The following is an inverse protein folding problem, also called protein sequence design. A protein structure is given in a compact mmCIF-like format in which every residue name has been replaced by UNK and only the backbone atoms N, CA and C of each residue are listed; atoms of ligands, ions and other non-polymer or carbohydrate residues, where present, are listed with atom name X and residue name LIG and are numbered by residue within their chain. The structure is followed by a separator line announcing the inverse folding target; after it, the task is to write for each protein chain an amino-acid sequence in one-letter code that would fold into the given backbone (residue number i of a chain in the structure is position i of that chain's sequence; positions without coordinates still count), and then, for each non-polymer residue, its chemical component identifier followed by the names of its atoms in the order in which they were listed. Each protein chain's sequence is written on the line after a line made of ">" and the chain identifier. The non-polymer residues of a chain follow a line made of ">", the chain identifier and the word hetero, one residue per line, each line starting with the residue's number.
data_IF_514917737279
#
_entry.id   IF_514917737279
#
_cell.length_a   1.000
_cell.length_b   1.000
_cell.length_c   1.000
_cell.angle_alpha   90.00
_cell.angle_beta   90.00
_cell.angle_gamma   90.00
#
_symmetry.space_group_name_H-M   'P 1'
#
loop_
_entity.id
_entity.type
_entity.pdbx_description
1 polymer ?
#
# COMPACT_ATOMS: atom_id res chain seq x y z
N UNK A 1 11.54 40.59 1.40
CA UNK A 1 11.23 39.22 1.93
C UNK A 1 10.30 38.61 2.33
N UNK A 2 10.64 37.31 1.34
CA UNK A 2 10.13 36.37 1.55
C UNK A 2 9.57 35.69 3.03
N UNK A 3 8.42 35.95 3.21
CA UNK A 3 7.49 35.84 4.61
C UNK A 3 7.80 34.01 4.70
N UNK A 4 8.17 33.73 5.35
CA UNK A 4 8.22 32.07 6.21
C UNK A 4 7.08 31.67 6.33
N UNK A 5 6.93 30.38 5.11
CA UNK A 5 5.23 30.15 5.11
C UNK A 5 5.23 29.06 6.41
N UNK A 6 4.47 29.45 7.29
CA UNK A 6 4.03 29.17 8.68
C UNK A 6 4.21 27.20 8.35
N UNK A 7 4.71 26.34 9.03
CA UNK A 7 5.16 24.94 8.65
C UNK A 7 3.94 24.69 10.12
N UNK A 8 3.19 23.92 8.71
CA UNK A 8 1.65 22.83 9.40
C UNK A 8 2.33 21.71 9.76
N UNK A 9 2.23 21.34 11.60
CA UNK A 9 2.23 19.63 11.71
C UNK A 9 1.03 19.23 11.40
N UNK A 10 2.13 18.08 10.70
CA UNK A 10 0.43 16.60 10.02
C UNK A 10 0.68 15.51 10.93
N UNK A 11 2.02 15.39 11.84
CA UNK A 11 1.85 14.27 12.93
C UNK A 11 0.57 14.33 13.53
N UNK A 12 0.50 12.80 13.19
CA UNK A 12 -0.70 11.94 13.64
C UNK A 12 -0.95 10.41 14.30
N UNK A 13 -1.49 10.04 14.87
CA UNK A 13 -1.24 8.99 15.81
C UNK A 13 -2.65 8.01 15.40
N UNK A 14 -2.13 6.69 15.48
CA UNK A 14 -2.81 5.71 15.30
C UNK A 14 -2.68 4.39 16.75
N UNK A 15 -3.32 4.50 17.17
CA UNK A 15 -3.35 3.64 18.39
C UNK A 15 -2.11 4.79 19.08
N UNK A 16 -1.12 3.81 19.55
CA UNK A 16 0.53 3.75 19.81
C UNK A 16 1.40 4.48 18.92
N UNK A 17 1.17 4.23 17.69
CA UNK A 17 1.76 4.09 16.81
C UNK A 17 1.90 6.02 16.37
N UNK A 18 3.24 6.74 16.07
CA UNK A 18 3.17 8.44 15.63
C UNK A 18 3.33 7.93 14.29
N UNK A 19 2.45 8.63 13.37
CA UNK A 19 2.80 8.84 12.05
C UNK A 19 3.35 10.29 11.42
N UNK A 20 4.26 10.31 10.51
CA UNK A 20 4.88 11.70 10.29
C UNK A 20 4.01 12.76 9.60
N UNK A 21 2.53 12.29 9.18
CA UNK A 21 1.64 12.40 8.42
C UNK A 21 0.25 11.65 8.53
N UNK A 22 -0.70 11.76 8.26
CA UNK A 22 -2.01 11.13 7.91
C UNK A 22 -2.37 10.41 6.73
N UNK A 23 -1.64 10.74 5.41
CA UNK A 23 -1.83 10.24 4.30
C UNK A 23 -0.96 8.62 4.27
N UNK A 24 -1.82 7.70 4.08
CA UNK A 24 -1.32 6.03 3.56
C UNK A 24 -1.90 5.72 2.22
N UNK A 25 -1.21 4.91 1.57
CA UNK A 25 -1.78 4.00 0.73
C UNK A 25 -3.21 3.12 1.40
N UNK A 26 -3.33 2.61 0.34
CA UNK A 26 -5.08 1.42 0.79
C UNK A 26 -4.37 0.11 0.35
N UNK A 27 -4.52 -0.67 1.23
CA UNK A 27 -4.50 -2.26 0.79
C UNK A 27 -4.78 -2.70 -0.65
N UNK A 28 -3.81 -3.10 -1.67
CA UNK A 28 -4.18 -3.91 -2.51
C UNK A 28 -4.19 -2.94 -3.53
N UNK A 29 -3.82 -1.39 -3.43
CA UNK A 29 -3.83 -0.48 -4.42
C UNK A 29 -2.19 0.85 -4.51
N UNK A 30 -1.53 -0.25 -3.53
CA UNK A 30 0.14 0.02 -3.92
C UNK A 30 0.81 -1.17 -3.97
N UNK A 31 0.40 -2.42 -4.38
CA UNK A 31 1.50 -3.67 -4.49
C UNK A 31 1.75 -3.97 -3.37
N UNK A 32 2.64 -4.36 -3.33
CA UNK A 32 3.62 -4.78 -2.06
C UNK A 32 4.56 -3.50 -1.97
N UNK A 33 4.10 -2.61 -2.28
CA UNK A 33 4.94 -1.33 -1.17
C UNK A 33 6.23 -0.68 -2.45
N UNK A 34 7.24 -1.09 -3.25
CA UNK A 34 8.29 -0.59 -3.54
C UNK A 34 7.96 -0.38 -4.91
N UNK A 35 6.64 -0.88 -5.23
CA UNK A 35 6.06 -0.41 -7.34
C UNK A 35 6.06 1.39 -7.49
N UNK A 36 5.62 1.30 -6.10
CA UNK A 36 5.59 3.13 -6.33
C UNK A 36 6.12 4.14 -5.90
N UNK A 37 7.87 3.69 -5.75
CA UNK A 37 9.24 4.49 -5.63
C UNK A 37 8.87 4.98 -6.70
N UNK A 38 8.94 4.64 -7.97
CA UNK A 38 9.39 5.35 -8.86
C UNK A 38 8.64 6.13 -9.54
N UNK A 39 7.58 6.10 -9.04
CA UNK A 39 6.22 7.88 -9.27
C UNK A 39 6.39 8.24 -7.73
N UNK A 40 6.38 8.07 -6.74
CA UNK A 40 6.48 9.10 -5.42
C UNK A 40 7.94 8.71 -4.61
N UNK A 41 8.42 9.68 -4.04
CA UNK A 41 9.35 9.37 -2.64
C UNK A 41 8.16 8.66 -1.95
N UNK A 42 8.55 7.56 -1.44
CA UNK A 42 7.71 6.40 -0.08
C UNK A 42 7.64 7.50 1.37
N UNK A 43 9.30 8.06 1.74
CA UNK A 43 9.46 8.43 2.95
C UNK A 43 8.36 10.02 3.20
N UNK A 44 7.76 10.67 2.23
CA UNK A 44 6.81 11.29 1.90
C UNK A 44 5.52 11.28 2.87
N UNK A 45 5.06 10.09 2.46
CA UNK A 45 3.65 9.14 3.05
C UNK A 45 4.03 9.22 5.05
N UNK A 46 2.73 9.04 5.29
CA UNK A 46 2.63 8.86 7.07
C UNK A 46 2.71 6.76 7.00
N UNK A 47 2.52 6.66 6.13
CA UNK A 47 2.68 4.96 6.12
C UNK A 47 2.64 4.14 4.92
N UNK A 48 2.91 3.12 4.20
CA UNK A 48 2.92 2.74 3.88
C UNK A 48 1.80 1.08 3.77
N UNK A 49 0.45 1.15 2.98
CA UNK A 49 -0.65 -0.08 3.05
C UNK A 49 0.31 -0.77 2.54
N UNK A 50 0.65 -2.24 2.62
CA UNK A 50 0.61 -3.27 1.30
C UNK A 50 -0.75 -3.72 1.15
N UNK A 51 -0.64 -4.86 0.39
CA UNK A 51 -1.96 -5.82 -0.18
C UNK A 51 -1.17 -6.67 0.76
N UNK A 52 -2.78 -7.60 1.12
CA UNK A 52 -2.79 -8.25 2.69
C UNK A 52 -2.06 -9.46 2.16
N UNK A 53 -1.59 -9.98 3.06
CA UNK A 53 -0.55 -11.49 2.62
C UNK A 53 -0.92 -12.52 3.68
N UNK A 54 -0.88 -13.88 2.92
CA UNK A 54 -0.99 -14.92 3.23
C UNK A 54 0.47 -15.63 3.95
N UNK A 55 0.32 -16.65 4.79
CA UNK A 55 1.34 -17.63 5.52
C UNK A 55 2.01 -17.99 4.28
N UNK A 56 1.00 -18.97 3.28
CA UNK A 56 1.72 -19.76 2.29
C UNK A 56 1.62 -18.73 0.81
N UNK A 57 2.03 -19.15 -0.23
CA UNK A 57 1.95 -18.39 -1.62
C UNK A 57 0.58 -18.89 -1.94
N UNK A 58 0.23 -18.34 -2.18
CA UNK A 58 -1.48 -18.30 -2.94
C UNK A 58 -1.37 -17.61 -4.12
N UNK A 59 -2.25 -18.76 -5.37
CA UNK A 59 -2.61 -18.22 -6.88
C UNK A 59 -4.25 -17.15 -7.46
N UNK A 60 -4.88 -17.15 -6.04
CA UNK A 60 -6.19 -16.45 -5.99
C UNK A 60 -6.75 -17.84 -6.82
N UNK A 61 -8.07 -16.84 -7.37
CA UNK A 61 -9.09 -17.80 -8.00
C UNK A 61 -8.65 -17.62 -9.32
N UNK A 62 -9.41 -18.65 -9.88
CA UNK A 62 -9.11 -18.88 -11.29
C UNK A 62 -9.74 -17.73 -12.74
N UNK A 63 -9.40 -17.13 -13.69
CA UNK A 63 -9.38 -16.45 -14.39
C UNK A 63 -10.99 -16.98 -14.96
N UNK A 64 -11.96 -16.53 -15.82
CA UNK A 64 -12.21 -14.81 -15.52
C UNK A 64 -12.26 -14.17 -14.02
N UNK A 65 -11.52 -13.17 -12.97
CA UNK A 65 -11.74 -12.52 -11.68
C UNK A 65 -12.09 -11.61 -11.84
N UNK A 66 -12.38 -10.50 -12.78
CA UNK A 66 -12.50 -9.23 -13.28
C UNK A 66 -13.92 -8.93 -14.05
N UNK A 67 -14.14 -8.68 -13.59
CA UNK A 67 -15.90 -7.97 -14.72
C UNK A 67 -16.48 -6.62 -14.66
N UNK A 68 -16.32 -5.98 -15.66
CA UNK A 68 -16.45 -4.33 -15.70
C UNK A 68 -18.31 -4.53 -15.37
N UNK A 69 -18.82 -3.75 -14.89
CA UNK A 69 -20.26 -3.05 -14.33
C UNK A 69 -20.75 -1.95 -15.37
N UNK A 70 -21.37 -0.91 -15.40
CA UNK A 70 -22.05 0.25 -16.02
C UNK A 70 -21.24 1.09 -15.14
N UNK A 71 -21.01 1.14 -13.21
CA UNK A 71 -21.25 1.97 -12.57
C UNK A 71 -19.18 1.74 -12.30
N UNK A 72 -18.54 0.42 -12.13
CA UNK A 72 -17.45 -0.08 -11.86
C UNK A 72 -16.87 -1.10 -12.49
N UNK A 73 -16.39 -1.88 -11.86
CA UNK A 73 -15.75 -3.12 -11.45
C UNK A 73 -16.25 -4.43 -10.26
N UNK A 74 -16.73 -5.13 -10.71
CA UNK A 74 -16.49 -6.78 -10.06
C UNK A 74 -15.10 -7.36 -9.61
N UNK A 75 -14.63 -7.81 -8.82
CA UNK A 75 -13.82 -8.79 -9.12
C UNK A 75 -14.09 -10.09 -8.19
N UNK A 76 -13.22 -11.08 -8.33
CA UNK A 76 -13.20 -12.07 -7.29
C UNK A 76 -11.63 -12.69 -7.60
N UNK A 77 -10.80 -11.82 -7.21
CA UNK A 77 -9.10 -12.09 -7.42
C UNK A 77 -8.40 -13.05 -6.21
N UNK A 78 -9.56 -13.33 -4.90
CA UNK A 78 -9.10 -14.06 -4.13
C UNK A 78 -7.66 -14.34 -3.17
N UNK A 79 -7.93 -12.69 -3.48
CA UNK A 79 -6.61 -12.78 -2.46
C UNK A 79 -5.09 -13.16 -2.46
N UNK A 80 -4.60 -13.29 -3.76
CA UNK A 80 -3.48 -13.75 -4.90
C UNK A 80 -2.60 -12.90 -3.87
N UNK A 81 -1.07 -13.65 -3.60
CA UNK A 81 0.09 -13.28 -3.34
C UNK A 81 1.08 -14.08 -3.05
N UNK A 82 2.27 -13.93 -2.57
CA UNK A 82 3.95 -14.77 -2.72
C UNK A 82 3.60 -15.36 -1.42
N UNK A 83 2.89 -14.72 -0.27
CA UNK A 83 3.04 -15.73 0.94
C UNK A 83 4.12 -14.28 1.89
N UNK A 84 3.78 -14.39 2.89
CA UNK A 84 4.79 -13.86 3.96
C UNK A 84 6.23 -13.58 3.59
N UNK A 85 6.63 -14.80 4.02
CA UNK A 85 7.78 -15.10 3.99
C UNK A 85 8.71 -14.44 2.56
N UNK A 86 8.37 -14.96 1.28
CA UNK A 86 9.17 -14.35 0.05
C UNK A 86 8.55 -12.09 0.37
N UNK A 87 7.71 -12.13 0.46
CA UNK A 87 7.46 -10.73 0.97
C UNK A 87 8.57 -9.98 2.03
N UNK A 88 8.50 -10.80 2.92
CA UNK A 88 9.84 -10.42 3.74
C UNK A 88 11.28 -10.39 3.10
N UNK A 89 11.77 -11.15 2.13
CA UNK A 89 12.90 -11.99 1.76
C UNK A 89 12.77 -10.62 0.57
N UNK A 90 12.05 -10.26 -0.22
CA UNK A 90 12.06 -9.52 -1.40
C UNK A 90 11.65 -8.54 -1.54
N UNK A 91 10.10 -8.05 -0.96
CA UNK A 91 9.78 -6.93 -1.25
C UNK A 91 10.32 -5.88 -0.09
N UNK A 92 9.92 -6.38 1.12
CA UNK A 92 10.04 -5.41 2.46
C UNK A 92 11.71 -4.74 2.11
N UNK A 93 12.50 -5.28 2.10
CA UNK A 93 14.22 -5.14 1.46
C UNK A 93 13.97 -3.74 0.53
N UNK A 94 13.28 -3.89 -0.18
CA UNK A 94 12.91 -3.06 -1.44
C UNK A 94 12.03 -1.66 -0.93
N UNK A 95 11.30 -1.87 0.13
CA UNK A 95 10.74 -0.19 0.62
C UNK A 95 11.71 0.33 0.95
#
# INVERSE_FOLDING_TARGET
>A
MRGRRPTVDLTTRVGSVVLPNPVLTASGTAGYGHELADHLDLASLGAVIVKSLHAEPWEGNPAPRVHATPAGMLNSVGLQGPGVEAWLTHDLPAL
#
